data_IF_277763711045
#
_entry.id   IF_277763711045
#
_cell.length_a   1.000
_cell.length_b   1.000
_cell.length_c   1.000
_cell.angle_alpha   90.00
_cell.angle_beta   90.00
_cell.angle_gamma   90.00
#
_symmetry.space_group_name_H-M   'P 1'
#
loop_
_entity.id
_entity.type
_entity.pdbx_description
1 polymer ?
#
# COMPACT_ATOMS: atom_id res chain seq x y z
N UNK A 1 1.33 15.66 -30.69
CA UNK A 1 1.68 16.81 -30.91
C UNK A 1 1.35 18.15 -32.07
N UNK A 2 1.06 20.01 -31.49
CA UNK A 2 -0.03 19.80 -33.00
C UNK A 2 1.01 20.04 -34.18
N UNK A 3 2.29 20.43 -34.11
CA UNK A 3 3.40 20.54 -35.27
C UNK A 3 3.41 19.32 -35.76
N UNK A 4 3.50 18.41 -35.50
CA UNK A 4 4.57 16.89 -35.59
C UNK A 4 3.36 16.16 -35.55
N UNK A 5 2.66 15.96 -35.52
CA UNK A 5 1.38 14.37 -35.35
C UNK A 5 1.80 13.51 -34.81
N UNK A 6 3.09 13.79 -33.96
CA UNK A 6 3.72 12.33 -32.97
C UNK A 6 2.76 12.32 -31.81
N UNK A 7 2.90 10.81 -31.60
CA UNK A 7 1.88 10.60 -30.55
C UNK A 7 2.56 10.93 -29.01
N UNK A 8 1.65 11.62 -28.20
CA UNK A 8 2.40 11.82 -26.85
C UNK A 8 0.90 11.52 -25.91
N UNK A 9 1.65 10.84 -24.70
CA UNK A 9 0.75 10.24 -23.77
C UNK A 9 1.00 10.92 -22.09
N UNK A 10 -0.11 11.61 -21.91
CA UNK A 10 0.01 12.55 -20.35
C UNK A 10 -0.57 11.73 -19.89
N UNK A 11 -0.23 11.16 -18.59
CA UNK A 11 -0.86 10.93 -17.05
C UNK A 11 -1.04 11.81 -16.06
N UNK A 12 -2.12 12.14 -16.26
CA UNK A 12 -2.01 13.46 -14.98
C UNK A 12 -1.93 12.92 -13.87
N UNK A 13 -1.38 13.49 -12.44
CA UNK A 13 -0.86 13.67 -11.40
C UNK A 13 -1.70 14.32 -10.45
N UNK A 14 -1.24 15.65 -10.41
CA UNK A 14 -2.11 16.55 -9.12
C UNK A 14 -2.07 17.88 -10.29
N UNK A 15 -3.04 18.47 -9.56
CA UNK A 15 -3.58 19.52 -10.25
C UNK A 15 -2.63 20.54 -9.07
N UNK A 16 -2.08 21.57 -9.69
CA UNK A 16 -1.48 22.85 -8.70
C UNK A 16 -2.22 23.83 -9.06
N UNK A 17 -2.14 24.48 -9.80
CA UNK A 17 -2.99 25.67 -9.71
C UNK A 17 -3.99 26.10 -10.89
N UNK A 18 -5.01 26.83 -10.75
CA UNK A 18 -5.96 27.30 -12.07
C UNK A 18 -5.77 25.21 -12.93
N UNK A 19 -5.26 25.71 -14.15
CA UNK A 19 -5.18 24.38 -14.98
C UNK A 19 -3.74 24.10 -15.59
N UNK A 20 -2.93 24.16 -14.29
CA UNK A 20 -1.80 23.49 -14.38
C UNK A 20 -1.81 22.18 -13.85
N UNK A 21 -1.35 21.20 -14.29
CA UNK A 21 -1.12 19.87 -13.69
C UNK A 21 0.48 19.35 -14.00
N UNK A 22 0.94 18.43 -12.58
CA UNK A 22 1.71 17.94 -12.81
C UNK A 22 1.33 16.81 -13.59
N UNK A 23 2.56 15.88 -14.48
CA UNK A 23 2.00 14.99 -15.21
C UNK A 23 3.32 14.21 -15.37
N UNK A 24 3.21 12.96 -15.64
CA UNK A 24 4.08 12.01 -16.33
C UNK A 24 3.69 11.96 -18.18
N UNK A 25 4.72 11.69 -18.82
CA UNK A 25 4.50 12.47 -20.30
C UNK A 25 5.67 11.15 -20.62
N UNK A 26 4.76 10.26 -21.98
CA UNK A 26 5.60 9.59 -22.24
C UNK A 26 5.46 9.62 -24.22
N UNK A 27 6.29 9.53 -24.97
CA UNK A 27 7.83 9.47 -24.86
C UNK A 27 8.24 11.13 -24.53
N UNK A 28 8.81 11.19 -22.96
CA UNK A 28 9.52 12.28 -22.41
C UNK A 28 10.10 13.33 -23.44
N UNK A 29 11.21 12.81 -24.19
CA UNK A 29 11.81 13.77 -25.22
C UNK A 29 10.71 14.07 -26.26
N UNK A 30 9.64 13.80 -26.54
CA UNK A 30 8.64 14.61 -27.50
C UNK A 30 8.16 15.85 -26.70
N UNK A 31 8.33 16.03 -25.33
CA UNK A 31 7.59 17.22 -24.43
C UNK A 31 8.42 17.88 -23.73
N UNK A 32 9.29 18.71 -24.78
CA UNK A 32 10.15 19.79 -24.25
C UNK A 32 9.01 21.05 -23.66
N UNK A 33 9.49 21.72 -22.44
CA UNK A 33 8.95 23.17 -22.48
C UNK A 33 8.20 23.93 -24.09
N UNK A 34 7.31 24.48 -23.80
CA UNK A 34 6.63 25.10 -24.81
C UNK A 34 6.54 24.22 -26.22
N UNK A 35 6.33 22.59 -25.65
CA UNK A 35 5.55 21.72 -26.77
C UNK A 35 4.06 21.87 -26.26
N UNK A 36 3.38 22.16 -27.44
CA UNK A 36 2.20 22.16 -27.46
C UNK A 36 1.32 20.22 -28.56
N UNK A 37 0.51 20.19 -27.34
CA UNK A 37 -0.26 18.99 -27.36
C UNK A 37 -1.98 19.13 -27.67
N UNK A 38 -2.27 18.29 -28.46
CA UNK A 38 -3.93 18.47 -28.69
C UNK A 38 -4.62 17.21 -28.40
N UNK A 39 -5.82 16.82 -27.85
CA UNK A 39 -7.16 16.01 -27.66
C UNK A 39 -8.09 16.05 -28.50
N UNK A 40 -8.79 15.12 -28.76
CA UNK A 40 -9.46 14.67 -29.16
C UNK A 40 -10.44 15.93 -30.64
N UNK A 41 -9.05 15.89 -31.66
CA UNK A 41 -9.38 16.76 -32.69
C UNK A 41 -9.21 18.50 -31.89
N UNK A 42 -8.92 18.84 -31.13
CA UNK A 42 -8.92 20.28 -30.70
C UNK A 42 -9.85 20.53 -29.75
N UNK A 43 -10.46 19.43 -28.90
CA UNK A 43 -11.52 19.81 -28.11
C UNK A 43 -10.55 19.98 -26.31
N UNK A 44 -9.46 19.35 -26.15
CA UNK A 44 -8.24 19.78 -25.06
C UNK A 44 -6.90 19.85 -25.55
N UNK A 45 -6.44 21.18 -25.34
CA UNK A 45 -5.08 21.53 -25.59
C UNK A 45 -4.30 21.53 -24.28
N UNK A 46 -3.47 21.60 -24.75
CA UNK A 46 -2.06 21.33 -23.48
C UNK A 46 -0.84 22.01 -23.85
N UNK A 47 -0.12 22.72 -23.21
CA UNK A 47 1.66 23.17 -23.14
C UNK A 47 2.23 23.03 -22.52
N UNK A 48 3.30 22.45 -22.40
CA UNK A 48 4.35 21.73 -21.15
C UNK A 48 5.01 23.04 -21.09
N UNK A 49 4.70 23.67 -19.57
CA UNK A 49 5.39 25.09 -19.04
C UNK A 49 6.35 24.84 -18.47
N UNK A 50 6.64 23.80 -17.94
CA UNK A 50 7.81 23.19 -16.64
C UNK A 50 8.66 21.84 -17.25
N UNK A 51 9.63 21.76 -16.93
CA UNK A 51 10.30 20.13 -16.19
C UNK A 51 10.52 20.19 -14.65
N UNK A 52 9.89 19.17 -14.11
CA UNK A 52 10.27 19.56 -12.42
C UNK A 52 11.19 18.13 -11.86
N UNK A 53 11.67 17.77 -10.96
CA UNK A 53 11.97 16.60 -9.82
C UNK A 53 11.30 15.63 -10.90
N UNK A 54 12.18 14.72 -11.32
CA UNK A 54 12.23 13.19 -11.76
C UNK A 54 11.98 13.18 -13.11
N UNK A 55 11.50 14.25 -13.60
CA UNK A 55 11.17 14.30 -14.83
C UNK A 55 9.73 14.68 -15.55
N UNK A 56 9.04 15.00 -14.47
CA UNK A 56 7.45 15.23 -14.39
C UNK A 56 7.84 16.50 -14.98
N UNK A 57 5.92 17.05 -15.96
CA UNK A 57 5.93 18.10 -16.31
C UNK A 57 5.11 18.89 -16.01
N UNK A 58 5.21 19.95 -16.08
CA UNK A 58 3.96 20.84 -15.55
C UNK A 58 3.38 21.35 -16.65
N UNK A 59 2.06 21.18 -17.07
CA UNK A 59 1.46 20.85 -18.37
C UNK A 59 -0.05 22.01 -17.75
N UNK A 60 0.05 22.93 -18.49
CA UNK A 60 -1.00 24.16 -18.40
C UNK A 60 -2.35 23.65 -19.29
N UNK A 61 -3.35 22.87 -19.29
CA UNK A 61 -4.54 22.83 -20.09
C UNK A 61 -5.64 24.03 -20.71
N UNK A 62 -5.49 23.91 -21.58
CA UNK A 62 -6.51 24.95 -22.60
C UNK A 62 -7.91 24.14 -23.15
N UNK A 63 -9.24 24.87 -23.07
CA UNK A 63 -10.26 24.29 -22.69
C UNK A 63 -11.31 24.77 -22.37
N UNK A 64 -12.57 24.19 -23.22
CA UNK A 64 -14.23 25.29 -23.01
C UNK A 64 -14.84 24.03 -22.38
N UNK A 65 -15.53 24.83 -21.34
CA UNK A 65 -16.76 24.52 -20.26
C UNK A 65 -15.82 23.40 -18.85
N UNK A 66 -16.21 22.35 -18.67
CA UNK A 66 -15.98 21.83 -16.82
C UNK A 66 -14.90 20.55 -17.55
N UNK A 67 -13.66 20.68 -17.24
CA UNK A 67 -12.56 20.04 -17.10
C UNK A 67 -12.67 18.01 -17.24
N UNK A 68 -13.19 18.04 -16.34
CA UNK A 68 -13.68 16.86 -15.60
C UNK A 68 -14.84 16.00 -16.44
N UNK A 69 -15.47 16.54 -17.68
CA UNK A 69 -16.21 15.81 -18.31
C UNK A 69 -15.59 15.97 -19.97
N UNK A 70 -14.86 16.69 -20.19
CA UNK A 70 -13.71 16.42 -20.91
C UNK A 70 -12.95 15.69 -21.08
N UNK A 71 -12.32 15.21 -19.27
CA UNK A 71 -11.57 13.70 -19.00
C UNK A 71 -11.99 12.62 -19.33
N UNK A 72 -13.39 12.64 -19.12
CA UNK A 72 -14.64 11.54 -19.09
C UNK A 72 -14.50 11.07 -20.33
N UNK A 73 -14.74 12.35 -21.43
CA UNK A 73 -14.88 12.15 -23.18
C UNK A 73 -13.44 11.56 -23.64
N UNK A 74 -12.84 12.08 -23.48
CA UNK A 74 -11.07 11.72 -23.97
C UNK A 74 -10.16 11.33 -23.03
N UNK A 75 -10.03 11.00 -22.03
CA UNK A 75 -9.73 10.12 -21.04
C UNK A 75 -9.12 8.83 -20.84
N UNK A 76 -8.79 7.95 -20.79
CA UNK A 76 -8.22 6.91 -20.49
C UNK A 76 -7.99 6.51 -19.02
N UNK A 77 -8.51 5.40 -18.21
CA UNK A 77 -7.87 4.96 -16.95
C UNK A 77 -6.62 4.68 -16.85
N UNK A 78 -5.78 5.12 -15.76
CA UNK A 78 -4.23 4.41 -16.16
C UNK A 78 -3.94 3.39 -15.75
N UNK A 79 -3.65 2.03 -16.08
CA UNK A 79 -3.60 0.72 -16.10
C UNK A 79 -2.08 0.86 -15.90
N UNK A 80 -1.65 -0.21 -14.85
CA UNK A 80 -0.59 -0.12 -14.62
C UNK A 80 0.09 -0.90 -15.89
N UNK A 81 1.65 -1.17 -16.14
CA UNK A 81 2.14 -1.42 -17.60
C UNK A 81 1.46 -2.94 -17.92
N UNK A 82 1.52 -3.53 -16.78
CA UNK A 82 0.95 -5.37 -17.42
C UNK A 82 0.11 -5.58 -18.15
N UNK A 83 -0.79 -4.73 -17.86
CA UNK A 83 -2.30 -4.48 -18.11
C UNK A 83 -2.50 -3.98 -19.71
N UNK A 84 -2.38 -5.37 -20.91
CA UNK A 84 -2.17 -4.51 -22.06
C UNK A 84 -3.51 -4.47 -22.86
N UNK A 85 -4.53 -4.83 -22.44
CA UNK A 85 -5.79 -4.54 -23.06
C UNK A 85 -6.56 -3.19 -22.18
N UNK A 86 -7.22 -2.73 -23.02
CA UNK A 86 -8.02 -1.65 -22.79
C UNK A 86 -9.33 -2.19 -21.88
N UNK A 87 -9.56 -1.93 -21.39
CA UNK A 87 -11.17 -2.31 -20.45
C UNK A 87 -12.29 -2.17 -20.82
N UNK A 88 -12.84 -2.43 -21.33
CA UNK A 88 -14.49 -2.33 -21.57
C UNK A 88 -15.46 -1.42 -21.10
N UNK A 89 -15.00 -1.51 -19.59
CA UNK A 89 -15.67 -0.87 -18.71
C UNK A 89 -14.79 -0.11 -17.77
N UNK A 90 -14.65 1.00 -17.57
CA UNK A 90 -13.66 1.49 -16.77
C UNK A 90 -14.18 1.28 -14.89
N UNK A 91 -15.32 1.53 -15.05
CA UNK A 91 -15.45 1.07 -13.55
C UNK A 91 -15.24 -0.01 -13.35
N UNK A 92 -14.85 -1.33 -13.53
CA UNK A 92 -13.46 -2.67 -13.42
C UNK A 92 -12.86 -2.43 -12.82
N UNK A 93 -11.91 -1.66 -13.05
CA UNK A 93 -10.44 -1.12 -12.43
C UNK A 93 -10.90 -0.05 -11.44
N UNK A 94 -11.80 -0.25 -10.67
CA UNK A 94 -11.87 0.98 -9.46
C UNK A 94 -12.65 -0.09 -8.73
N UNK A 95 -12.66 0.56 -7.21
CA UNK A 95 -13.17 -0.37 -5.90
C UNK A 95 -14.71 -0.02 -6.11
N UNK A 96 -15.80 -0.82 -5.90
CA UNK A 96 -17.40 -0.52 -4.98
C UNK A 96 -17.23 0.99 -4.23
N UNK A 97 -16.29 0.90 -3.39
CA UNK A 97 -16.37 1.94 -2.08
C UNK A 97 -15.63 3.25 -2.51
N UNK A 98 -14.65 3.35 -3.59
CA UNK A 98 -14.21 4.85 -4.29
C UNK A 98 -15.27 5.88 -4.23
N UNK A 99 -14.85 7.19 -3.27
CA UNK A 99 -15.16 8.19 -2.86
C UNK A 99 -14.94 9.27 -3.00
N UNK A 100 -13.82 9.48 -3.29
CA UNK A 100 -12.63 10.75 -3.53
C UNK A 100 -11.78 10.44 -4.71
N UNK A 101 -11.47 11.25 -5.46
CA UNK A 101 -10.79 11.36 -6.53
C UNK A 101 -9.43 11.71 -6.03
N UNK A 102 -8.23 11.89 -6.73
CA UNK A 102 -7.08 12.26 -6.48
C UNK A 102 -5.80 11.34 -6.47
N UNK A 103 -6.65 10.12 -6.60
CA UNK A 103 -5.35 8.85 -6.59
C UNK A 103 -5.01 8.60 -7.91
N UNK A 104 -3.58 8.02 -8.26
CA UNK A 104 -2.87 7.63 -9.40
C UNK A 104 -3.38 6.68 -9.84
N UNK A 105 -3.70 5.68 -8.87
CA UNK A 105 -3.49 4.41 -8.77
C UNK A 105 -4.91 3.86 -7.63
N UNK A 106 -5.53 2.55 -8.59
CA UNK A 106 -6.43 1.92 -7.56
C UNK A 106 -5.83 1.19 -6.29
N UNK A 107 -6.90 1.01 -5.34
CA UNK A 107 -6.21 -0.10 -4.29
C UNK A 107 -6.67 -1.35 -4.66
N UNK A 108 -5.84 -2.10 -5.30
CA UNK A 108 -6.52 -3.34 -6.22
C UNK A 108 -7.09 -4.54 -5.93
N UNK A 109 -6.34 -4.58 -4.24
CA UNK A 109 -7.04 -5.82 -3.30
C UNK A 109 -8.40 -5.51 -3.07
N UNK A 110 -8.66 -4.35 -2.98
CA UNK A 110 -10.31 -3.86 -2.91
C UNK A 110 -11.40 -4.33 -3.78
N UNK A 111 -10.67 -4.81 -5.09
CA UNK A 111 -11.08 -5.17 -6.32
C UNK A 111 -12.42 -6.45 -6.55
N UNK A 112 -11.59 -7.37 -4.96
CA UNK A 112 -12.23 -8.61 -4.61
C UNK A 112 -13.50 -8.52 -4.08
N UNK A 113 -13.73 -7.07 -3.46
CA UNK A 113 -14.78 -6.81 -2.79
C UNK A 113 -16.19 -6.68 -3.66
N UNK A 114 -17.10 -7.10 -3.41
CA UNK A 114 -18.32 -6.50 -4.19
C UNK A 114 -19.25 -5.94 -3.04
N UNK A 115 -20.32 -5.00 -3.39
CA UNK A 115 -21.16 -4.74 -2.21
C UNK A 115 -22.06 -5.42 -1.39
N UNK A 116 -22.11 -6.24 -2.35
CA UNK A 116 -22.79 -7.33 -1.42
C UNK A 116 -22.39 -8.12 -0.94
N UNK A 117 -20.90 -8.61 -0.91
CA UNK A 117 -20.17 -9.43 0.18
C UNK A 117 -19.92 -8.08 1.29
N UNK A 118 -19.22 -6.94 0.85
CA UNK A 118 -19.27 -5.93 1.95
C UNK A 118 -20.39 -6.02 3.15
N UNK A 119 -22.33 -5.94 2.65
CA UNK A 119 -22.70 -6.56 2.90
C UNK A 119 -23.29 -7.32 3.66
N UNK A 120 -22.96 -8.44 3.24
CA UNK A 120 -22.84 -10.26 4.31
C UNK A 120 -21.41 -10.28 4.95
N UNK A 121 -20.71 -9.21 5.07
CA UNK A 121 -19.64 -9.28 5.83
C UNK A 121 -20.17 -8.18 6.78
N UNK A 122 -20.74 -7.01 6.82
CA UNK A 122 -21.31 -6.41 8.07
C UNK A 122 -22.42 -6.84 8.75
N UNK A 123 -23.37 -7.63 7.92
CA UNK A 123 -24.74 -8.37 8.89
C UNK A 123 -23.98 -9.71 9.59
N UNK A 124 -22.70 -10.17 9.06
CA UNK A 124 -21.91 -11.38 10.21
C UNK A 124 -21.78 -10.86 11.24
N UNK A 125 -21.95 -9.24 11.52
CA UNK A 125 -21.41 -8.85 12.96
C UNK A 125 -19.39 -7.86 12.91
N UNK A 126 -19.29 -7.73 11.62
CA UNK A 126 -18.09 -7.29 11.40
C UNK A 126 -18.09 -5.98 10.97
N UNK A 127 -17.37 -5.10 11.76
CA UNK A 127 -17.30 -3.51 11.35
C UNK A 127 -16.24 -3.55 10.30
N UNK A 128 -16.86 -2.36 9.23
CA UNK A 128 -15.59 -2.01 8.13
C UNK A 128 -15.80 -0.55 8.47
N UNK A 129 -14.29 -0.20 8.45
CA UNK A 129 -13.52 1.04 8.45
C UNK A 129 -13.39 1.37 7.60
N UNK A 130 -13.58 2.84 6.79
CA UNK A 130 -13.19 3.20 5.59
C UNK A 130 -11.99 4.09 6.01
N UNK A 131 -11.00 4.20 5.11
CA UNK A 131 -9.53 5.02 5.10
C UNK A 131 -8.98 5.53 3.59
N UNK A 132 -8.72 6.51 3.38
CA UNK A 132 -8.27 7.07 1.85
C UNK A 132 -7.09 7.56 2.18
N UNK A 133 -6.14 6.65 1.22
CA UNK A 133 -4.65 7.33 0.79
C UNK A 133 -5.09 7.05 -0.64
N UNK A 134 -4.09 8.85 -1.11
CA UNK A 134 -3.46 9.08 -2.34
C UNK A 134 -3.02 8.13 -2.85
N UNK A 135 -2.74 7.06 -3.49
CA UNK A 135 -1.54 6.56 -4.12
C UNK A 135 -0.94 7.24 -4.99
N UNK A 136 0.34 7.68 -5.09
CA UNK A 136 1.40 8.34 -6.26
C UNK A 136 1.58 7.08 -6.96
N UNK A 137 2.70 7.87 -7.78
CA UNK A 137 3.23 6.49 -9.45
C UNK A 137 4.30 6.26 -8.53
N UNK A 138 4.79 6.70 -7.41
CA UNK A 138 5.80 6.05 -7.15
C UNK A 138 5.51 4.56 -6.16
N UNK A 139 4.47 4.33 -5.92
CA UNK A 139 4.27 2.85 -5.86
C UNK A 139 4.65 1.56 -6.20
N UNK A 140 4.20 2.02 -7.54
CA UNK A 140 5.16 1.14 -8.56
C UNK A 140 6.22 1.49 -9.27
N UNK A 141 7.17 1.99 -9.00
CA UNK A 141 8.35 1.91 -9.65
C UNK A 141 9.32 0.78 -8.96
N UNK A 142 10.12 0.23 -9.29
CA UNK A 142 10.98 -1.01 -9.04
C UNK A 142 11.59 -0.28 -8.27
N UNK A 143 12.39 -0.98 -6.77
CA UNK A 143 13.75 -0.51 -5.81
C UNK A 143 14.85 -0.43 -6.95
N UNK A 144 15.19 0.90 -6.67
CA UNK A 144 16.29 0.90 -7.19
C UNK A 144 17.89 1.09 -6.45
N UNK A 145 18.06 0.90 -4.98
CA UNK A 145 18.78 0.70 -4.44
C UNK A 145 19.25 -0.67 -4.28
N UNK A 146 20.98 -0.48 -4.14
CA UNK A 146 21.66 -1.64 -3.27
C UNK A 146 21.22 -1.71 -1.54
N UNK A 147 20.82 -1.03 -1.43
CA UNK A 147 20.47 -0.90 0.11
C UNK A 147 19.08 -0.63 0.62
N UNK A 148 18.42 -1.38 0.98
CA UNK A 148 16.68 -0.97 1.08
C UNK A 148 16.69 0.39 2.09
N UNK A 149 17.70 0.44 2.97
CA UNK A 149 17.63 1.68 4.01
C UNK A 149 17.74 3.25 3.47
N UNK A 150 18.31 3.14 2.07
CA UNK A 150 18.46 4.09 1.40
C UNK A 150 17.29 4.42 0.33
N UNK A 151 16.29 3.18 0.35
CA UNK A 151 15.04 3.79 -0.01
C UNK A 151 14.12 4.90 0.10
N UNK A 152 13.81 6.28 -0.42
CA UNK A 152 13.10 7.09 -0.04
C UNK A 152 11.80 6.29 -0.93
N UNK A 153 10.44 6.63 0.29
CA UNK A 153 9.32 6.26 -0.72
C UNK A 153 8.84 7.71 -0.86
N UNK A 154 7.83 7.67 -1.90
CA UNK A 154 7.35 9.09 -2.15
C UNK A 154 6.07 9.40 -1.13
N UNK A 155 6.13 10.45 -0.96
CA UNK A 155 4.78 10.98 0.12
C UNK A 155 3.14 10.77 -0.87
N UNK A 156 2.61 10.36 -0.27
CA UNK A 156 1.29 10.23 -0.40
C UNK A 156 0.49 11.08 0.97
N UNK A 157 -1.10 11.56 0.28
CA UNK A 157 -1.98 12.03 1.41
C UNK A 157 -2.70 11.16 1.98
N UNK A 158 -2.92 10.96 3.50
CA UNK A 158 -3.71 10.03 3.75
C UNK A 158 -4.96 10.39 4.67
N UNK A 159 -5.91 10.09 4.98
CA UNK A 159 -7.02 10.87 5.62
C UNK A 159 -8.02 9.55 6.58
N UNK A 160 -8.22 9.85 7.73
CA UNK A 160 -8.49 9.25 8.75
C UNK A 160 -9.94 9.53 9.32
N UNK A 161 -11.14 9.44 9.31
CA UNK A 161 -11.99 9.44 9.89
C UNK A 161 -12.44 9.45 10.87
N UNK A 162 -12.93 10.69 12.57
CA UNK A 162 -12.89 10.02 13.20
C UNK A 162 -13.65 9.04 13.96
N UNK A 163 -14.89 8.21 13.00
CA UNK A 163 -15.78 7.10 12.62
C UNK A 163 -14.82 5.92 12.59
N UNK A 164 -13.64 5.83 11.86
CA UNK A 164 -13.23 4.87 11.34
C UNK A 164 -12.26 4.89 12.42
N UNK A 165 -11.42 6.07 13.18
CA UNK A 165 -10.39 5.83 14.37
C UNK A 165 -10.77 5.31 15.34
N UNK A 166 -12.42 5.53 15.59
CA UNK A 166 -12.74 5.33 17.11
C UNK A 166 -13.30 3.86 16.71
N UNK A 167 -13.74 2.99 15.53
CA UNK A 167 -13.87 2.01 15.17
C UNK A 167 -12.84 1.10 15.65
N UNK A 168 -11.61 1.53 14.77
CA UNK A 168 -10.37 0.54 15.18
C UNK A 168 -10.23 0.70 16.30
N UNK A 169 -9.82 1.96 17.00
CA UNK A 169 -9.18 1.54 18.42
C UNK A 169 -10.29 0.81 19.13
N UNK A 170 -11.56 1.06 19.42
CA UNK A 170 -12.86 -0.11 19.99
C UNK A 170 -12.73 -1.22 19.98
N UNK A 171 -12.31 -1.17 18.52
CA UNK A 171 -12.19 -3.28 18.29
C UNK A 171 -10.97 -3.75 18.71
N UNK A 172 -9.75 -3.09 19.00
CA UNK A 172 -8.85 -3.48 19.61
C UNK A 172 -8.50 -3.38 21.29
N UNK A 173 -9.50 -2.49 21.54
CA UNK A 173 -9.84 -2.56 23.35
C UNK A 173 -10.67 -3.68 23.50
N UNK A 174 -11.66 -3.70 22.99
CA UNK A 174 -12.56 -5.03 23.38
C UNK A 174 -11.79 -6.57 22.41
N UNK A 175 -10.59 -6.69 22.19
CA UNK A 175 -9.62 -7.65 21.90
C UNK A 175 -10.04 -8.25 20.26
N UNK A 176 -10.85 -7.60 20.27
CA UNK A 176 -10.81 -7.76 18.77
C UNK A 176 -9.56 -7.61 17.23
N UNK A 177 -9.71 -8.06 15.94
CA UNK A 177 -8.65 -7.98 15.44
C UNK A 177 -8.88 -6.96 14.08
N UNK A 178 -8.11 -6.33 13.84
CA UNK A 178 -7.71 -5.51 12.38
C UNK A 178 -7.30 -6.02 11.02
N UNK A 179 -8.07 -6.22 10.36
CA UNK A 179 -7.64 -6.97 9.11
C UNK A 179 -7.93 -5.88 7.67
N UNK A 180 -6.75 -5.34 7.44
CA UNK A 180 -6.44 -4.62 6.42
C UNK A 180 -6.52 -5.10 5.18
N UNK A 181 -7.58 -4.72 4.27
CA UNK A 181 -7.41 -5.15 2.74
C UNK A 181 -6.98 -4.05 1.64
N UNK A 182 -5.86 -4.57 1.70
CA UNK A 182 -4.84 -3.90 0.60
C UNK A 182 -3.76 -3.07 1.05
N UNK A 183 -2.55 -3.35 0.62
CA UNK A 183 -1.17 -2.70 1.60
C UNK A 183 -1.52 -0.55 1.48
N UNK A 184 -2.54 -0.38 0.50
CA UNK A 184 -2.72 0.88 1.26
C UNK A 184 -3.69 1.26 2.51
N UNK A 185 -4.40 0.52 3.17
CA UNK A 185 -5.18 0.52 4.38
C UNK A 185 -4.55 0.50 5.08
N UNK A 186 -3.14 -0.33 5.08
CA UNK A 186 -2.30 -0.75 6.25
C UNK A 186 -1.50 0.32 6.40
N UNK A 187 -0.33 0.96 5.22
CA UNK A 187 -0.32 2.18 5.07
C UNK A 187 -0.84 3.21 5.67
N UNK A 188 -1.98 3.31 5.50
CA UNK A 188 -2.83 4.55 6.07
C UNK A 188 -2.97 4.06 7.74
N UNK A 189 -3.86 3.20 7.80
CA UNK A 189 -4.00 2.96 9.72
C UNK A 189 -2.28 2.93 10.64
N UNK A 190 -1.37 1.97 9.87
CA UNK A 190 -0.21 2.39 10.82
C UNK A 190 0.80 3.92 10.49
N UNK A 191 0.45 4.65 9.35
CA UNK A 191 1.02 5.91 9.31
C UNK A 191 -0.08 6.82 10.32
N UNK A 192 -1.26 6.82 10.35
CA UNK A 192 -1.98 7.27 11.03
C UNK A 192 -2.05 7.21 12.98
N UNK A 193 -1.20 5.81 12.98
CA UNK A 193 -0.66 5.76 14.64
C UNK A 193 -0.19 6.28 15.50
N UNK A 194 -0.74 6.41 16.93
CA UNK A 194 0.78 6.61 17.43
C UNK A 194 1.59 5.30 17.89
N UNK A 195 2.63 6.09 18.90
CA UNK A 195 3.72 4.85 19.37
C UNK A 195 2.80 3.60 20.17
N UNK A 196 1.78 3.67 20.42
CA UNK A 196 0.83 2.50 21.53
C UNK A 196 -0.15 2.16 20.35
N UNK A 197 0.14 2.25 19.48
CA UNK A 197 -0.73 1.79 18.28
C UNK A 197 -2.57 2.04 18.43
N UNK A 198 -2.53 3.55 19.02
CA UNK A 198 -3.83 4.18 18.42
C UNK A 198 -4.19 5.09 17.18
N UNK A 199 -5.21 4.47 16.59
CA UNK A 199 -5.09 5.34 15.17
C UNK A 199 -6.12 6.57 15.70
N UNK A 200 -5.11 7.93 15.24
CA UNK A 200 -5.56 9.33 14.97
C UNK A 200 -6.56 9.48 14.04
N UNK A 201 -7.72 9.90 14.15
CA UNK A 201 -8.23 11.02 13.36
C UNK A 201 -7.63 12.03 12.48
N UNK A 202 -7.64 11.94 11.10
CA UNK A 202 -7.42 13.55 10.82
C UNK A 202 -6.77 13.33 9.60
N UNK A 203 -5.27 13.89 8.76
CA UNK A 203 -5.15 13.80 7.36
C UNK A 203 -4.03 14.14 7.60
N UNK A 204 -2.90 13.90 6.72
CA UNK A 204 -1.56 14.21 6.72
C UNK A 204 -0.95 13.44 5.38
N UNK A 205 0.20 13.70 5.36
CA UNK A 205 1.54 12.77 4.47
C UNK A 205 2.24 11.95 5.10
N UNK A 206 2.10 10.90 4.61
CA UNK A 206 3.16 9.69 4.65
C UNK A 206 3.72 9.62 3.62
N UNK A 207 5.13 8.91 4.02
CA UNK A 207 6.56 8.39 3.12
C UNK A 207 6.65 7.20 3.60
N UNK A 208 5.92 6.41 4.20
CA UNK A 208 5.96 5.02 5.46
C UNK A 208 6.48 4.16 4.38
N UNK A 209 7.68 3.75 4.69
CA UNK A 209 7.90 2.21 4.08
C UNK A 209 8.21 0.77 4.85
N UNK A 210 7.24 0.67 4.83
CA UNK A 210 7.16 -1.00 5.46
C UNK A 210 7.96 -2.01 4.83
N UNK A 211 8.96 -2.53 5.66
CA UNK A 211 10.08 -3.44 5.09
C UNK A 211 10.67 -4.53 6.65
N UNK A 212 11.07 -5.85 6.30
CA UNK A 212 11.36 -6.73 7.14
C UNK A 212 12.24 -6.05 8.28
N UNK A 213 11.47 -6.42 9.61
CA UNK A 213 11.96 -5.08 10.56
C UNK A 213 10.85 -4.40 11.43
N UNK A 214 10.11 -3.84 10.35
CA UNK A 214 9.01 -2.89 11.10
C UNK A 214 7.89 -3.53 11.58
N UNK A 215 7.86 -2.94 13.12
CA UNK A 215 6.74 -3.50 13.71
C UNK A 215 5.56 -3.02 14.06
N UNK A 216 4.54 -3.77 13.28
CA UNK A 216 3.12 -3.32 13.22
C UNK A 216 2.44 -3.03 14.16
N UNK A 217 1.86 -1.70 14.80
CA UNK A 217 1.31 -1.24 15.53
C UNK A 217 -0.49 -1.44 15.56
N UNK A 218 -1.08 -1.69 14.38
CA UNK A 218 -2.48 -1.66 14.47
C UNK A 218 -2.48 -2.82 14.08
N UNK A 219 -2.27 -3.24 12.73
CA UNK A 219 -2.69 -4.42 11.50
C UNK A 219 -2.57 -5.88 12.27
N UNK A 220 -3.80 -6.44 12.50
CA UNK A 220 -3.41 -7.85 12.46
C UNK A 220 -3.18 -9.02 11.29
N UNK A 221 -3.95 -8.37 10.16
CA UNK A 221 -3.65 -9.32 9.29
C UNK A 221 -4.15 -8.37 7.59
N UNK A 222 -4.10 -8.97 6.82
CA UNK A 222 -4.03 -8.68 5.49
C UNK A 222 -4.40 -9.52 4.43
N UNK A 223 -5.54 -8.97 3.38
CA UNK A 223 -6.18 -9.38 2.41
C UNK A 223 -5.45 -8.49 1.49
N UNK A 224 -4.70 -8.99 0.05
CA UNK A 224 -3.72 -7.80 -0.82
C UNK A 224 -3.58 -9.43 -1.67
N UNK A 225 -3.32 -8.70 -2.77
CA UNK A 225 -2.63 -9.39 -4.02
C UNK A 225 -1.38 -10.43 -4.04
N UNK A 226 -0.89 -11.12 -5.04
CA UNK A 226 0.63 -11.03 -5.04
C UNK A 226 1.24 -9.92 -5.42
N UNK A 227 2.66 -9.96 -5.19
CA UNK A 227 2.81 -8.60 -5.75
C UNK A 227 4.21 -8.65 -6.41
N UNK A 228 4.66 -7.90 -7.48
CA UNK A 228 5.61 -8.07 -8.30
C UNK A 228 7.21 -8.12 -7.51
N UNK A 229 8.10 -9.08 -7.88
CA UNK A 229 9.07 -9.07 -7.45
C UNK A 229 9.82 -7.62 -7.34
N UNK A 230 10.87 -7.39 -6.45
CA UNK A 230 11.62 -6.16 -6.28
C UNK A 230 10.80 -5.25 -5.85
N UNK A 231 9.55 -5.44 -5.33
CA UNK A 231 8.62 -4.76 -4.99
C UNK A 231 8.70 -4.07 -3.58
N UNK A 232 8.39 -3.02 -3.05
CA UNK A 232 8.32 -1.93 -1.99
C UNK A 232 6.97 -2.85 -1.14
N UNK A 233 5.54 -3.16 -2.08
CA UNK A 233 4.69 -4.12 -1.46
C UNK A 233 5.18 -5.93 -1.43
N UNK A 234 5.48 -6.62 -2.29
CA UNK A 234 6.75 -7.69 -1.81
C UNK A 234 7.42 -7.47 -0.29
N UNK A 235 7.95 -6.75 -0.08
CA UNK A 235 8.82 -6.03 1.11
C UNK A 235 7.67 -6.12 2.62
N UNK A 236 6.88 -5.18 2.12
CA UNK A 236 5.57 -4.87 3.27
C UNK A 236 4.91 -6.28 3.76
N UNK A 237 4.69 -7.23 2.92
CA UNK A 237 4.20 -9.02 3.30
C UNK A 237 4.94 -9.53 3.97
N UNK A 238 6.17 -9.40 3.66
CA UNK A 238 7.23 -9.98 3.90
C UNK A 238 7.58 -9.66 5.28
N UNK A 239 8.11 -8.14 5.45
CA UNK A 239 7.81 -8.19 7.18
C UNK A 239 6.55 -8.20 8.08
N UNK A 240 5.58 -8.92 7.79
CA UNK A 240 4.21 -9.15 8.48
C UNK A 240 4.66 -10.70 8.46
N UNK A 241 4.58 -11.35 7.73
CA UNK A 241 4.85 -12.61 8.50
C UNK A 241 6.41 -13.65 8.00
N UNK A 242 7.17 -12.74 7.79
CA UNK A 242 8.46 -13.61 7.46
C UNK A 242 8.49 -13.17 6.40
N UNK A 243 9.88 -13.12 5.67
CA UNK A 243 10.91 -13.08 3.98
C UNK A 243 10.19 -15.18 3.48
N UNK A 244 10.62 -15.52 4.56
CA UNK A 244 10.61 -17.47 3.84
C UNK A 244 9.45 -17.66 3.90
N UNK A 245 8.38 -17.30 4.78
CA UNK A 245 6.73 -18.22 4.55
C UNK A 245 6.37 -17.26 3.37
N UNK A 246 6.82 -15.96 3.22
CA UNK A 246 5.95 -15.17 2.07
C UNK A 246 6.63 -16.00 0.70
N UNK A 247 8.44 -16.17 0.68
CA UNK A 247 8.71 -17.21 -0.32
C UNK A 247 8.42 -18.30 -1.03
N UNK A 248 7.86 -18.85 0.35
CA UNK A 248 7.59 -20.44 0.32
C UNK A 248 5.78 -20.47 -0.45
N UNK A 249 5.34 -19.10 0.60
CA UNK A 249 3.62 -19.30 -0.19
C UNK A 249 3.67 -18.73 -1.38
N UNK A 250 4.66 -17.81 -2.21
CA UNK A 250 4.63 -17.38 -3.62
C UNK A 250 5.13 -18.54 -4.40
N UNK A 251 5.82 -19.26 -3.93
CA UNK A 251 5.99 -20.82 -4.47
C UNK A 251 5.30 -22.24 -4.97
N UNK A 252 4.46 -21.95 -3.86
CA UNK A 252 3.48 -22.65 -3.97
C UNK A 252 2.28 -22.39 -5.02
N UNK A 253 1.92 -20.94 -4.66
CA UNK A 253 0.89 -20.07 -5.71
C UNK A 253 1.40 -20.39 -6.98
N UNK A 254 3.04 -20.08 -7.54
CA UNK A 254 3.16 -20.21 -8.76
C UNK A 254 3.28 -21.81 -9.39
N UNK A 255 3.30 -22.59 -8.46
CA UNK A 255 2.89 -24.32 -8.59
C UNK A 255 1.27 -24.62 -8.90
N UNK A 256 1.04 -23.87 -8.35
CA UNK A 256 -0.58 -24.10 -8.59
C UNK A 256 -1.66 -23.46 -9.99
N UNK A 257 -0.61 -22.21 -9.93
CA UNK A 257 -0.61 -21.06 -11.06
C UNK A 257 -2.00 -20.37 -10.52
N UNK A 258 -1.84 -19.73 -9.16
CA UNK A 258 -2.47 -18.75 -9.23
C UNK A 258 -2.17 -17.44 -10.08
N UNK A 259 -3.29 -16.63 -9.99
CA UNK A 259 -2.89 -15.28 -10.98
C UNK A 259 -2.72 -14.39 -10.41
N UNK A 260 -1.80 -13.70 -10.61
CA UNK A 260 -0.55 -12.48 -9.63
C UNK A 260 -1.11 -11.27 -10.67
N UNK A 261 -1.00 -10.16 -9.41
CA UNK A 261 -1.27 -8.35 -9.77
C UNK A 261 -2.65 -8.72 -9.44
N UNK A 262 -3.58 -7.26 -10.11
CA UNK A 262 -4.15 -6.42 -10.09
C UNK A 262 -5.75 -7.20 -10.08
N UNK A 263 -5.77 -8.46 -11.10
CA UNK A 263 -6.74 -9.31 -11.83
C UNK A 263 -6.12 -10.80 -11.12
N UNK A 264 -5.60 -10.76 -10.31
CA UNK A 264 -5.10 -12.19 -9.92
C UNK A 264 -6.48 -12.34 -8.75
N UNK A 265 -5.20 -13.95 -7.63
CA UNK A 265 -5.99 -14.35 -7.29
C UNK A 265 -5.48 -13.63 -5.65
N UNK A 266 -6.22 -13.85 -4.78
CA UNK A 266 -5.60 -12.81 -3.55
C UNK A 266 -5.07 -13.92 -2.01
N UNK A 267 -4.25 -12.99 -1.28
CA UNK A 267 -3.91 -14.14 -0.59
C UNK A 267 -4.37 -13.12 1.09
N UNK A 268 -4.41 -14.22 2.22
CA UNK A 268 -4.59 -13.43 3.56
C UNK A 268 -3.42 -13.92 4.20
N UNK A 269 -3.00 -12.75 4.58
CA UNK A 269 -1.78 -13.20 5.80
C UNK A 269 -1.83 -12.99 7.21
N UNK A 270 -1.12 -12.97 8.42
CA UNK A 270 -1.91 -12.77 9.47
C UNK A 270 -0.32 -12.59 9.96
N UNK A 271 -0.58 -11.05 11.18
CA UNK A 271 0.53 -10.75 11.66
C UNK A 271 0.44 -11.41 13.21
N UNK A 272 1.07 -12.51 13.31
CA UNK A 272 0.96 -13.76 14.73
C UNK A 272 2.44 -12.72 14.98
N UNK A 273 2.09 -11.81 16.08
CA UNK A 273 3.08 -10.51 16.82
C UNK A 273 3.80 -11.78 17.70
N UNK A 274 3.26 -12.43 18.12
CA UNK A 274 3.79 -13.35 19.27
C UNK A 274 4.85 -14.85 18.71
N UNK A 275 4.50 -14.92 17.27
CA UNK A 275 5.17 -15.94 16.51
C UNK A 275 6.49 -15.79 16.18
N UNK A 276 6.86 -14.78 15.98
CA UNK A 276 8.15 -14.63 15.03
C UNK A 276 9.06 -13.55 15.82
N UNK A 277 10.49 -13.88 15.68
CA UNK A 277 11.34 -12.78 16.12
C UNK A 277 11.31 -11.78 15.35
N UNK A 278 12.01 -10.71 15.11
CA UNK A 278 12.33 -10.02 13.76
C UNK A 278 12.88 -9.91 12.80
N UNK A 279 14.24 -10.89 12.97
CA UNK A 279 15.20 -11.46 12.17
C UNK A 279 13.75 -12.96 11.71
N UNK A 280 12.97 -13.11 11.81
CA UNK A 280 11.65 -13.96 10.86
C UNK A 280 11.81 -15.33 12.19
N UNK A 281 12.93 -15.61 12.95
CA UNK A 281 12.67 -16.82 13.21
C UNK A 281 11.14 -17.15 14.50
N UNK A 282 11.59 -17.96 15.02
CA UNK A 282 10.24 -18.46 15.46
C UNK A 282 10.66 -18.11 17.19
N UNK A 283 9.44 -17.14 17.75
CA UNK A 283 9.63 -16.95 19.22
C UNK A 283 9.85 -18.14 20.18
N UNK A 284 11.37 -18.11 20.89
CA UNK A 284 11.29 -19.66 21.28
C UNK A 284 10.85 -19.68 22.90
N UNK A 285 10.15 -18.60 23.24
CA UNK A 285 9.15 -18.53 24.58
C UNK A 285 8.23 -19.83 24.18
N UNK A 286 7.54 -19.61 22.47
CA UNK A 286 6.24 -20.05 22.78
C UNK A 286 6.51 -21.24 21.58
N UNK A 287 7.20 -21.33 20.61
CA UNK A 287 7.25 -22.20 19.44
C UNK A 287 8.59 -22.67 19.52
N UNK A 288 8.46 -24.48 18.91
CA UNK A 288 9.73 -24.90 18.69
C UNK A 288 10.58 -24.36 17.60
N UNK A 289 11.53 -24.64 16.96
CA UNK A 289 12.19 -24.27 16.04
C UNK A 289 11.46 -24.89 14.27
N UNK A 290 10.45 -26.11 14.73
CA UNK A 290 10.31 -26.33 13.53
C UNK A 290 8.39 -25.64 13.29
N UNK A 291 8.25 -24.67 14.72
CA UNK A 291 7.12 -24.13 14.53
C UNK A 291 6.19 -24.37 15.81
N UNK A 292 6.55 -25.55 16.23
CA UNK A 292 5.16 -26.20 17.39
C UNK A 292 5.08 -25.67 18.64
N UNK A 293 3.93 -25.15 19.01
CA UNK A 293 3.83 -24.64 20.38
C UNK A 293 4.33 -25.42 21.47
N UNK A 294 5.50 -24.94 22.40
CA UNK A 294 6.07 -25.50 23.81
C UNK A 294 4.62 -25.27 24.65
N UNK A 295 3.62 -24.07 24.30
CA UNK A 295 2.66 -24.61 25.60
C UNK A 295 1.60 -24.91 25.16
N UNK A 296 0.13 -24.71 25.76
CA UNK A 296 -1.03 -25.26 25.29
C UNK A 296 -1.75 -23.72 24.88
N UNK A 297 -2.95 -23.76 23.75
CA UNK A 297 -3.10 -22.85 22.86
C UNK A 297 -4.07 -21.90 23.49
N UNK A 298 -4.56 -22.51 25.10
CA UNK A 298 -5.24 -21.52 25.73
C UNK A 298 -4.24 -20.68 26.56
N UNK A 299 -2.78 -21.04 26.89
CA UNK A 299 -1.67 -20.33 27.53
C UNK A 299 -1.13 -19.10 26.81
N UNK A 300 -1.03 -19.75 25.28
CA UNK A 300 -0.72 -18.64 24.04
C UNK A 300 -1.58 -17.72 23.80
N UNK A 301 -3.09 -17.97 23.94
CA UNK A 301 -4.56 -17.24 23.41
C UNK A 301 -4.13 -15.97 24.62
N UNK A 302 -3.71 -16.27 26.09
CA UNK A 302 -3.78 -15.58 27.02
C UNK A 302 -2.33 -14.33 26.79
N UNK A 303 -1.25 -15.15 26.51
CA UNK A 303 -0.26 -14.30 26.48
C UNK A 303 -0.26 -13.04 24.97
N UNK A 304 -1.07 -13.93 24.17
CA UNK A 304 -1.23 -12.59 23.09
C UNK A 304 -2.20 -11.65 23.78
N UNK A 305 -3.78 -11.62 24.41
CA UNK A 305 -4.29 -10.82 25.31
C UNK A 305 -3.92 -9.81 26.16
N UNK A 306 -2.33 -10.55 26.71
CA UNK A 306 -1.63 -9.58 27.50
C UNK A 306 -0.75 -8.75 26.88
N UNK A 307 0.25 -8.99 25.80
CA UNK A 307 0.50 -8.63 24.89
C UNK A 307 -0.07 -7.46 24.65
N UNK A 308 -1.35 -7.45 23.99
CA UNK A 308 -2.66 -6.39 23.46
C UNK A 308 -2.68 -5.55 24.42
N UNK A 309 -2.82 -5.96 25.67
CA UNK A 309 -3.29 -5.30 26.71
C UNK A 309 -2.17 -4.27 27.59
N UNK A 310 -0.82 -4.73 27.74
CA UNK A 310 0.38 -3.97 27.57
C UNK A 310 0.81 -2.91 26.35
N UNK A 311 0.25 -3.40 25.61
CA UNK A 311 0.89 -2.67 23.91
C UNK A 311 -0.22 -1.60 23.96
N UNK A 312 -1.40 -1.86 24.55
CA UNK A 312 -2.16 -0.36 24.87
C UNK A 312 -2.06 0.95 26.06
N UNK A 313 -1.40 -0.02 27.03
CA UNK A 313 -1.54 0.97 28.20
C UNK A 313 0.24 1.32 28.39
N UNK A 314 1.35 1.01 28.02
CA UNK A 314 2.23 0.97 28.11
C UNK A 314 3.41 0.91 26.56
N UNK A 315 2.81 0.64 26.03
CA UNK A 315 3.26 0.89 24.38
C UNK A 315 3.87 -0.20 23.74
N UNK A 316 4.63 -0.49 22.69
CA UNK A 316 4.98 -1.51 21.61
C UNK A 316 6.31 -1.90 22.63
N UNK A 317 7.48 -1.10 22.72
CA UNK A 317 8.37 -1.44 23.84
C UNK A 317 8.58 -2.20 24.68
N UNK A 318 7.55 -1.89 25.61
CA UNK A 318 7.19 -2.47 26.80
C UNK A 318 6.40 -4.22 26.69
N UNK A 319 5.62 -3.94 25.65
CA UNK A 319 4.84 -5.31 25.46
C UNK A 319 5.64 -6.16 24.95
N UNK A 320 6.78 -5.79 23.49
CA UNK A 320 7.78 -6.26 22.94
C UNK A 320 8.96 -7.08 23.88
N UNK A 321 8.83 -6.22 24.68
CA UNK A 321 10.43 -6.99 25.82
C UNK A 321 9.81 -7.64 26.92
N UNK A 322 8.38 -8.08 27.01
CA UNK A 322 7.77 -8.72 27.68
C UNK A 322 7.92 -9.91 27.19
N UNK A 323 7.33 -10.39 26.19
CA UNK A 323 6.73 -11.20 25.33
C UNK A 323 7.72 -12.33 24.18
N UNK A 324 9.22 -11.62 24.19
CA UNK A 324 9.72 -12.03 23.19
C UNK A 324 11.51 -12.08 24.31
N UNK A 325 12.24 -13.28 23.89
CA UNK A 325 13.43 -13.46 24.18
C UNK A 325 14.52 -12.57 23.76
N UNK A 326 13.99 -11.83 22.96
CA UNK A 326 15.44 -11.55 21.97
C UNK A 326 14.51 -9.34 22.29
N UNK A 327 15.80 -8.86 22.86
CA UNK A 327 15.25 -7.27 22.88
C UNK A 327 14.87 -6.38 21.92
N UNK A 328 14.47 -5.74 21.86
CA UNK A 328 14.12 -5.07 20.65
C UNK A 328 15.77 -4.05 20.43
N UNK A 329 16.37 -4.31 19.14
CA UNK A 329 17.18 -3.45 18.78
C UNK A 329 16.67 -2.88 17.67
N UNK A 330 16.90 -1.63 17.07
CA UNK A 330 16.96 -1.40 16.10
C UNK A 330 18.04 -1.91 14.77
N UNK A 331 19.13 -1.79 15.68
CA UNK A 331 20.40 -1.85 15.03
C UNK A 331 20.47 -3.28 14.40
N UNK A 332 19.80 -3.94 15.40
CA UNK A 332 20.07 -5.32 14.86
C UNK A 332 19.17 -5.67 13.03
N UNK A 333 18.09 -5.23 13.79
CA UNK A 333 17.11 -5.04 12.48
C UNK A 333 17.57 -4.04 11.11
N UNK A 334 18.17 -3.14 11.36
CA UNK A 334 19.26 -2.51 9.95
C UNK A 334 20.70 -3.53 9.43
N UNK A 335 20.78 -4.11 11.12
CA UNK A 335 21.96 -5.06 10.56
C UNK A 335 21.75 -6.04 9.45
N UNK A 336 20.74 -7.02 10.09
CA UNK A 336 19.82 -7.57 8.93
C UNK A 336 19.64 -7.26 7.54
N UNK A 337 18.90 -6.17 7.26
CA UNK A 337 18.95 -5.41 6.41
C UNK A 337 19.76 -5.51 5.52
N UNK A 338 20.91 -4.88 5.76
CA UNK A 338 22.65 -4.91 5.27
C UNK A 338 22.78 -5.60 4.68
N UNK A 339 22.55 -7.12 5.35
CA UNK A 339 23.56 -8.27 5.35
C UNK A 339 22.35 -9.21 4.24
N UNK A 340 21.24 -8.91 4.25
CA UNK A 340 20.56 -10.07 3.38
C UNK A 340 19.72 -8.87 1.80
N UNK A 341 19.96 -8.28 1.70
CA UNK A 341 19.84 -7.09 0.65
C UNK A 341 20.80 -7.28 -0.56
N UNK A 342 22.64 -7.14 -0.08
CA UNK A 342 23.59 -7.68 -0.87
C UNK A 342 23.46 -9.02 -1.28
N UNK A 343 22.86 -10.18 -0.28
CA UNK A 343 22.91 -11.45 -1.02
C UNK A 343 21.67 -12.12 -1.96
N UNK A 344 20.65 -11.30 -1.61
CA UNK A 344 19.02 -11.81 -2.47
C UNK A 344 18.67 -10.78 -3.10
N UNK A 345 18.82 -10.28 -4.33
CA UNK A 345 17.74 -9.18 -5.24
C UNK A 345 16.23 -9.84 -4.85
N UNK A 346 15.24 -8.93 -4.37
CA UNK A 346 14.05 -9.35 -3.73
C UNK A 346 14.11 -9.27 -5.22
#
# INVERSE_FOLDING_TARGET
RENTGGKVELLLLKRKENNIWETLVKPGKKARIGSRIVFGGGILKAEVVDIIEEGNRLVRFEFDGIFEEILDKLGQMPLPPYITHQLKDKNMYQTVYAKYEGSAAAPTAGLHFTEKLLEDIEKSGVNIARVTLHVGLGTFRPVKVDDVSKHHMHTEFYQVSKEAADTINNTKKNGGRIICVGTTSCRTIESASNKNGIVMAGEGDTDIFIYPGYRFRVLDGLITNFHLPESTLLMLVSALTGRDNIMAAYKEAVDMKYRFFSFGDAMYTDARRLVYNPDGTYNSLYFENDGKLKISADEYQKAEEEYHKILLSDGIDKAWNTFHSDKWNVSACEEWCKNNSANHRF
#
